data_IF_687720394915
#
_entry.id   IF_687720394915
#
_cell.length_a   1.000
_cell.length_b   1.000
_cell.length_c   1.000
_cell.angle_alpha   90.00
_cell.angle_beta   90.00
_cell.angle_gamma   90.00
#
_symmetry.space_group_name_H-M   'P 1'
#
loop_
_entity.id
_entity.type
_entity.pdbx_description
1 polymer ?
#
# COMPACT_ATOMS: atom_id res chain seq x y z
N UNK A 1 0.47 -0.62 -18.46
CA UNK A 1 0.59 -0.10 -16.96
C UNK A 1 -1.04 -0.31 -16.16
N UNK A 2 -2.11 0.01 -16.75
CA UNK A 2 -3.41 0.42 -16.49
C UNK A 2 -4.35 -0.67 -16.33
N UNK A 3 -5.17 -1.31 -16.23
CA UNK A 3 -6.22 -2.44 -15.86
C UNK A 3 -7.34 -2.04 -16.88
N UNK A 4 -7.95 -0.80 -16.45
CA UNK A 4 -9.40 -0.28 -16.89
C UNK A 4 -9.83 0.08 -15.80
N UNK A 5 -11.21 0.30 -15.53
CA UNK A 5 -11.66 1.38 -14.63
C UNK A 5 -12.08 0.22 -13.31
N UNK A 6 -12.44 -0.95 -13.75
CA UNK A 6 -13.21 -1.84 -12.44
C UNK A 6 -11.85 -3.04 -11.78
N UNK A 7 -11.84 -2.62 -10.66
CA UNK A 7 -10.89 -3.27 -10.16
C UNK A 7 -9.03 -2.32 -9.55
N UNK A 8 -9.67 -1.43 -10.19
CA UNK A 8 -8.29 -0.52 -10.34
C UNK A 8 -6.99 -0.70 -9.03
N UNK A 9 -7.58 -1.25 -7.93
CA UNK A 9 -6.23 -1.29 -6.88
C UNK A 9 -6.03 -2.64 -7.33
N UNK A 10 -6.34 -3.87 -7.68
CA UNK A 10 -6.09 -5.11 -7.74
C UNK A 10 -5.29 -5.33 -8.96
N UNK A 11 -5.98 -4.87 -10.20
CA UNK A 11 -4.96 -5.06 -11.41
C UNK A 11 -3.59 -3.96 -11.35
N UNK A 12 -3.73 -3.21 -10.37
CA UNK A 12 -2.36 -2.59 -9.98
C UNK A 12 -1.58 -3.23 -9.65
N UNK A 13 -2.41 -4.08 -8.29
CA UNK A 13 -1.03 -5.05 -7.56
C UNK A 13 -0.75 -6.38 -8.60
N UNK A 14 -1.72 -6.98 -9.22
CA UNK A 14 -1.43 -7.84 -10.26
C UNK A 14 -0.41 -7.19 -10.99
N UNK A 15 -0.07 -5.96 -11.45
CA UNK A 15 1.00 -5.25 -12.32
C UNK A 15 2.47 -5.13 -11.76
N UNK A 16 2.47 -5.83 -10.33
CA UNK A 16 3.34 -5.50 -9.29
C UNK A 16 3.99 -6.51 -9.51
N UNK A 17 3.03 -7.39 -9.01
CA UNK A 17 3.44 -9.13 -8.71
C UNK A 17 4.52 -9.16 -9.62
N UNK A 18 4.55 -8.98 -10.87
CA UNK A 18 5.06 -9.74 -12.09
C UNK A 18 6.53 -10.10 -11.98
N UNK A 19 7.04 -8.80 -11.10
CA UNK A 19 8.28 -8.14 -10.79
C UNK A 19 8.98 -8.57 -9.59
N UNK A 20 7.62 -9.53 -8.82
CA UNK A 20 8.30 -10.00 -7.04
C UNK A 20 8.26 -11.41 -7.05
N UNK A 21 8.34 -12.13 -8.00
CA UNK A 21 8.13 -13.53 -8.09
C UNK A 21 8.51 -14.32 -7.38
N UNK A 22 10.31 -13.92 -7.21
CA UNK A 22 10.91 -14.70 -6.44
C UNK A 22 11.47 -14.34 -4.94
N UNK A 23 10.39 -13.44 -4.31
CA UNK A 23 10.85 -12.91 -3.13
C UNK A 23 9.10 -13.30 -2.15
N UNK A 24 9.34 -13.34 -0.66
CA UNK A 24 7.96 -13.31 -0.47
C UNK A 24 7.97 -11.79 0.34
N UNK A 25 6.82 -11.15 -0.68
CA UNK A 25 6.39 -10.06 -0.97
C UNK A 25 5.19 -9.75 -1.00
N UNK A 26 4.64 -8.42 -0.43
CA UNK A 26 3.27 -7.90 0.20
C UNK A 26 3.33 -6.44 -0.90
N UNK A 27 2.19 -6.15 -0.99
CA UNK A 27 1.90 -4.63 -1.34
C UNK A 27 0.65 -4.04 -0.64
N UNK A 28 1.22 -2.94 -0.10
CA UNK A 28 0.36 -1.72 0.87
C UNK A 28 -0.22 -0.62 -0.21
N UNK A 29 -1.64 -0.73 -0.62
CA UNK A 29 -2.18 0.48 -0.81
C UNK A 29 -2.59 1.88 -0.33
N UNK A 30 -1.78 2.68 -0.11
CA UNK A 30 -2.36 3.35 1.11
C UNK A 30 -2.50 4.92 0.76
N UNK A 31 -3.35 4.97 -0.47
CA UNK A 31 -3.85 6.21 -1.09
C UNK A 31 -4.88 7.14 -0.53
N UNK A 32 -5.15 5.77 0.04
CA UNK A 32 -6.71 6.45 0.76
C UNK A 32 -6.22 6.46 2.63
N UNK A 33 -5.44 6.32 3.16
CA UNK A 33 -5.13 6.36 4.48
C UNK A 33 -3.48 7.24 4.48
N UNK A 34 -2.56 7.95 3.72
CA UNK A 34 -1.89 8.41 4.25
C UNK A 34 -1.59 9.86 4.39
N UNK A 35 -2.85 10.35 3.44
CA UNK A 35 -3.00 11.90 4.28
C UNK A 35 -4.74 11.78 4.23
N UNK A 36 -5.23 13.47 4.76
CA UNK A 36 -6.38 13.71 4.92
C UNK A 36 -6.83 14.89 4.02
N UNK A 37 -7.61 14.81 3.44
CA UNK A 37 -7.70 16.28 2.58
C UNK A 37 -8.83 17.26 3.55
N UNK A 38 -9.21 18.01 2.74
CA UNK A 38 -10.31 19.26 3.30
C UNK A 38 -9.59 20.45 4.28
N UNK A 39 -10.50 20.72 4.69
CA UNK A 39 -10.15 21.86 5.89
C UNK A 39 -8.56 21.08 7.23
N UNK A 40 -8.43 20.07 7.25
CA UNK A 40 -7.52 19.22 8.17
C UNK A 40 -6.27 18.46 7.21
N UNK A 41 -6.20 19.55 6.26
CA UNK A 41 -5.20 18.74 5.31
C UNK A 41 -3.80 18.26 5.95
N UNK A 42 -3.46 17.33 5.80
CA UNK A 42 -2.29 16.57 6.22
C UNK A 42 -1.60 15.27 5.96
N UNK A 43 -0.48 14.70 6.11
CA UNK A 43 -0.12 13.39 6.42
C UNK A 43 -0.28 12.84 7.31
N UNK A 44 -1.28 11.70 7.57
CA UNK A 44 -1.37 11.16 8.59
C UNK A 44 -0.58 10.18 9.55
N UNK A 45 0.56 9.92 8.90
CA UNK A 45 1.88 8.91 9.01
C UNK A 45 1.64 7.22 9.17
N UNK A 46 0.76 7.36 8.54
CA UNK A 46 0.12 5.85 8.05
C UNK A 46 0.76 5.31 7.01
N UNK A 47 1.55 4.30 6.87
CA UNK A 47 1.17 3.03 7.84
C UNK A 47 2.32 2.68 8.47
N UNK A 48 2.94 3.93 9.19
CA UNK A 48 3.87 3.75 10.79
C UNK A 48 3.72 2.47 11.48
N UNK A 49 2.51 2.82 12.00
CA UNK A 49 2.66 1.99 13.80
C UNK A 49 2.37 0.24 12.88
N UNK A 50 1.68 0.43 11.62
CA UNK A 50 1.67 -1.09 11.32
C UNK A 50 3.04 -1.87 10.70
N UNK A 51 3.77 -0.92 10.05
CA UNK A 51 5.12 -1.67 9.96
C UNK A 51 5.91 -1.72 11.02
N UNK A 52 6.08 -0.77 12.04
CA UNK A 52 7.03 -0.52 13.03
C UNK A 52 6.28 -2.06 14.37
N UNK A 53 5.39 -2.25 13.93
CA UNK A 53 4.46 -3.42 14.92
C UNK A 53 5.14 -4.48 13.78
N UNK A 54 4.90 -4.65 12.41
CA UNK A 54 5.19 -5.73 11.70
C UNK A 54 6.19 -6.31 12.21
N UNK A 55 7.78 -5.58 12.29
CA UNK A 55 9.15 -5.43 12.30
C UNK A 55 9.56 -6.14 13.93
N UNK A 56 8.56 -5.09 15.20
CA UNK A 56 8.75 -5.64 16.49
C UNK A 56 8.34 -7.52 15.96
N UNK A 57 7.25 -8.11 15.84
CA UNK A 57 6.66 -9.14 15.76
C UNK A 57 7.66 -10.26 15.41
N UNK A 58 8.59 -9.50 14.41
CA UNK A 58 9.50 -10.51 13.80
C UNK A 58 11.02 -11.14 14.61
N UNK A 59 11.11 -10.45 16.24
CA UNK A 59 11.98 -10.33 17.26
C UNK A 59 11.55 -12.22 18.20
#
# INVERSE_FOLDING_TARGET
NIGGREAGTVTAACFLARYAKNYRWAHLDIAGTAWVSGAKKGATGRPVPLLTQYVLDQV
#
